data_IF_545497480432
#
_entry.id   IF_545497480432
#
_cell.length_a   1.000
_cell.length_b   1.000
_cell.length_c   1.000
_cell.angle_alpha   90.00
_cell.angle_beta   90.00
_cell.angle_gamma   90.00
#
_symmetry.space_group_name_H-M   'P 1'
#
loop_
_entity.id
_entity.type
_entity.pdbx_description
1 polymer ?
#
# COMPACT_ATOMS: atom_id res chain seq x y z
N UNK A 1 44.43 6.09 -20.03
CA UNK A 1 43.58 5.35 -20.34
C UNK A 1 43.01 4.24 -19.86
N UNK A 2 43.16 3.19 -19.48
CA UNK A 2 43.27 2.10 -18.67
C UNK A 2 42.22 2.65 -16.99
N UNK A 3 43.40 3.41 -16.57
CA UNK A 3 43.39 3.96 -15.29
C UNK A 3 41.86 4.61 -15.08
N UNK A 4 41.66 5.20 -15.92
CA UNK A 4 40.00 5.94 -16.01
C UNK A 4 38.57 5.52 -16.37
N UNK A 5 39.47 3.93 -17.08
CA UNK A 5 38.06 3.01 -17.22
C UNK A 5 38.14 2.43 -15.81
N UNK A 6 38.93 2.10 -15.22
CA UNK A 6 38.65 1.07 -13.87
C UNK A 6 38.43 2.06 -12.53
N UNK A 7 38.77 3.27 -12.47
CA UNK A 7 38.14 4.19 -11.77
C UNK A 7 36.77 4.43 -11.77
N UNK A 8 36.13 4.63 -13.51
CA UNK A 8 34.75 4.24 -13.57
C UNK A 8 34.08 3.42 -13.65
N UNK A 9 34.58 2.24 -13.54
CA UNK A 9 34.02 1.18 -13.34
C UNK A 9 33.65 0.74 -11.84
N UNK A 10 34.76 1.56 -10.82
CA UNK A 10 35.13 1.08 -9.54
C UNK A 10 34.07 2.13 -8.49
N UNK A 11 33.86 3.04 -9.24
CA UNK A 11 32.85 4.41 -9.09
C UNK A 11 31.18 3.67 -9.26
N UNK A 12 30.94 2.84 -10.48
CA UNK A 12 29.71 2.80 -10.90
C UNK A 12 29.57 0.92 -10.06
N UNK A 13 30.27 0.30 -9.57
CA UNK A 13 30.33 -0.58 -8.73
C UNK A 13 29.74 -0.11 -7.47
N UNK A 14 30.61 0.94 -7.01
CA UNK A 14 29.84 1.60 -5.77
C UNK A 14 28.88 1.90 -5.59
N UNK A 15 28.45 2.32 -6.05
CA UNK A 15 27.11 3.15 -6.42
C UNK A 15 25.87 2.10 -6.67
N UNK A 16 26.12 1.14 -7.31
CA UNK A 16 25.00 -0.23 -7.87
C UNK A 16 25.23 -0.95 -5.81
N UNK A 17 26.66 -1.09 -5.29
CA UNK A 17 26.75 -1.75 -4.01
C UNK A 17 25.54 -0.76 -2.90
N UNK A 18 25.69 0.47 -3.37
CA UNK A 18 24.54 0.98 -2.05
C UNK A 18 23.52 1.95 -2.42
N UNK A 19 22.92 1.45 -3.89
CA UNK A 19 21.87 1.33 -4.26
C UNK A 19 21.08 -0.13 -3.77
N UNK A 20 21.87 -0.80 -4.06
CA UNK A 20 21.43 -2.39 -3.81
C UNK A 20 21.01 -2.43 -1.73
N UNK A 21 22.12 -2.09 -1.09
CA UNK A 21 21.93 -1.48 0.25
C UNK A 21 20.83 -0.72 0.49
N UNK A 22 20.58 0.55 0.06
CA UNK A 22 19.45 1.24 0.50
C UNK A 22 18.13 0.61 -0.55
N UNK A 23 18.19 -0.35 -1.02
CA UNK A 23 17.22 -1.12 -1.40
C UNK A 23 16.82 -2.10 -0.12
N UNK A 24 17.86 -3.11 0.27
CA UNK A 24 17.67 -3.85 1.66
C UNK A 24 16.99 -3.59 2.51
N UNK A 25 17.71 -1.94 2.97
CA UNK A 25 17.01 -1.44 4.30
C UNK A 25 15.46 -0.88 3.76
N UNK A 26 15.07 -0.60 2.73
CA UNK A 26 13.97 -0.15 2.85
C UNK A 26 12.50 -1.38 2.35
N UNK A 27 13.18 -2.66 2.32
CA UNK A 27 12.43 -4.04 1.88
C UNK A 27 12.20 -4.02 3.47
N UNK A 28 13.42 -3.98 4.57
CA UNK A 28 13.28 -4.56 5.56
C UNK A 28 12.29 -3.45 6.08
N UNK A 29 12.38 -2.59 5.64
CA UNK A 29 11.11 -1.52 6.84
C UNK A 29 9.63 -1.58 6.30
N UNK A 30 9.45 -2.26 5.11
CA UNK A 30 8.95 -2.49 4.62
C UNK A 30 8.01 -3.51 5.18
N UNK A 31 8.60 -4.84 5.65
CA UNK A 31 8.29 -5.48 6.61
C UNK A 31 8.05 -5.23 7.90
N UNK A 32 8.98 -4.17 9.03
CA UNK A 32 8.21 -3.96 9.80
C UNK A 32 7.10 -3.10 9.28
N UNK A 33 6.69 -2.51 8.94
CA UNK A 33 5.76 -2.00 8.70
C UNK A 33 4.62 -2.22 8.56
N UNK A 34 4.39 -3.55 8.08
CA UNK A 34 3.75 -4.45 7.70
C UNK A 34 3.20 -5.84 8.65
N UNK A 35 4.42 -6.00 10.16
CA UNK A 35 4.14 -6.38 11.31
C UNK A 35 3.08 -5.78 12.11
N UNK A 36 2.53 -4.52 11.90
CA UNK A 36 1.77 -3.58 12.66
C UNK A 36 0.63 -3.30 12.06
N UNK A 37 -0.80 -3.41 13.16
CA UNK A 37 -2.37 -2.86 12.39
C UNK A 37 -1.62 -1.44 11.88
N UNK A 38 -1.12 -0.21 12.80
CA UNK A 38 -1.39 1.10 12.15
C UNK A 38 -0.31 0.57 10.73
N UNK A 39 0.81 0.39 10.85
CA UNK A 39 1.73 0.29 10.01
C UNK A 39 0.35 0.09 8.34
N UNK A 40 0.20 -1.27 8.51
CA UNK A 40 -0.67 -1.99 7.95
C UNK A 40 -1.91 -0.90 6.82
N UNK A 41 -2.36 -0.35 8.48
CA UNK A 41 -3.79 0.62 8.24
C UNK A 41 -3.42 2.17 7.25
N UNK A 42 -2.32 2.60 7.41
CA UNK A 42 -1.59 3.54 6.54
C UNK A 42 -0.91 3.06 5.41
N UNK A 43 -0.07 1.82 5.13
CA UNK A 43 -0.14 1.44 3.61
C UNK A 43 -1.46 1.11 3.39
N UNK A 44 -2.63 0.99 3.57
CA UNK A 44 -3.85 0.68 2.73
C UNK A 44 -4.07 1.81 2.26
N UNK A 45 -4.16 3.00 3.56
CA UNK A 45 -4.68 4.46 3.31
C UNK A 45 -4.03 4.87 1.97
N UNK A 46 -2.85 4.69 1.58
CA UNK A 46 -1.91 4.82 0.59
C UNK A 46 -2.17 4.30 -0.85
N UNK A 47 -2.62 2.98 -0.72
CA UNK A 47 -2.54 2.51 -2.02
C UNK A 47 -3.92 2.94 -2.03
N UNK A 48 -4.96 2.88 -1.35
CA UNK A 48 -6.52 3.41 -1.68
C UNK A 48 -6.35 5.13 -2.30
N UNK A 49 -5.09 5.75 -2.13
CA UNK A 49 -5.40 7.15 -2.38
C UNK A 49 -4.48 7.16 -4.15
N UNK A 50 -3.72 6.26 -4.30
CA UNK A 50 -3.37 6.00 -5.71
C UNK A 50 -3.93 5.34 -6.34
N UNK A 51 -5.31 4.95 -6.14
CA UNK A 51 -6.28 4.87 -7.13
C UNK A 51 -5.83 4.18 -8.27
N UNK A 52 -4.85 2.63 -8.08
CA UNK A 52 -4.41 1.75 -8.89
C UNK A 52 -5.61 1.06 -9.70
N UNK A 53 -7.18 0.93 -9.47
CA UNK A 53 -7.67 0.48 -9.90
C UNK A 53 -8.60 1.11 -11.03
N UNK A 54 -8.12 3.06 -10.55
CA UNK A 54 -9.77 3.32 -11.26
C UNK A 54 -8.91 3.88 -12.75
N UNK A 55 -10.11 4.31 -13.71
CA UNK A 55 -9.00 4.76 -15.07
C UNK A 55 -8.73 6.08 -14.89
N UNK A 56 -7.36 5.96 -15.31
CA UNK A 56 -6.84 7.14 -15.49
C UNK A 56 -7.16 8.16 -17.06
N UNK A 57 -7.62 8.13 -17.89
CA UNK A 57 -8.03 8.35 -19.39
C UNK A 57 -9.38 9.25 -19.13
N UNK A 58 -9.18 10.48 -18.86
CA UNK A 58 -10.28 10.91 -19.19
C UNK A 58 -10.40 12.23 -20.32
N UNK A 59 -11.87 12.28 -20.77
CA UNK A 59 -11.62 13.38 -21.72
C UNK A 59 -11.51 14.50 -21.76
N UNK A 60 -11.16 15.23 -20.51
CA UNK A 60 -11.58 16.50 -20.17
C UNK A 60 -10.32 17.41 -19.82
N UNK A 61 -9.50 16.68 -19.11
CA UNK A 61 -8.15 16.96 -19.19
C UNK A 61 -6.63 15.91 -19.08
N UNK A 62 -5.70 16.21 -19.94
CA UNK A 62 -4.60 15.93 -20.01
C UNK A 62 -3.65 16.37 -18.89
N UNK A 63 -3.44 17.09 -18.23
CA UNK A 63 -3.04 17.15 -16.87
C UNK A 63 -3.41 16.85 -15.55
N UNK A 64 -4.94 16.49 -15.46
CA UNK A 64 -5.63 15.57 -14.66
C UNK A 64 -4.89 14.06 -14.88
N UNK A 65 -5.23 13.68 -16.01
CA UNK A 65 -4.61 12.32 -16.61
C UNK A 65 -3.65 12.05 -15.55
N UNK A 66 -2.49 12.78 -16.51
CA UNK A 66 -1.13 12.81 -16.29
C UNK A 66 -0.87 13.00 -14.63
N UNK A 67 -1.64 13.64 -14.14
CA UNK A 67 -1.54 13.48 -12.14
C UNK A 67 -2.42 12.10 -11.86
N UNK A 68 -2.82 11.86 -12.21
CA UNK A 68 -3.81 10.52 -11.81
C UNK A 68 -2.85 9.34 -12.16
N UNK A 69 -2.19 9.09 -13.17
CA UNK A 69 -1.09 8.29 -14.09
C UNK A 69 -0.04 8.31 -12.70
N UNK A 70 0.57 9.52 -12.93
CA UNK A 70 1.90 10.09 -11.28
C UNK A 70 1.43 9.08 -9.66
N UNK A 71 -0.16 9.60 -9.48
CA UNK A 71 -0.66 8.55 -8.59
C UNK A 71 -0.64 7.05 -8.81
N UNK A 72 -1.06 6.73 -9.46
CA UNK A 72 -0.76 5.23 -9.63
C UNK A 72 0.72 4.45 -9.81
N UNK A 73 1.61 5.15 -10.19
CA UNK A 73 2.70 4.60 -10.16
C UNK A 73 3.28 4.35 -8.68
N UNK A 74 3.43 5.57 -8.33
CA UNK A 74 3.47 5.46 -6.68
C UNK A 74 2.88 4.41 -6.22
N UNK A 75 1.45 4.08 -6.10
CA UNK A 75 0.81 2.73 -5.93
C UNK A 75 1.31 1.41 -6.30
N UNK A 76 1.74 1.22 -7.56
CA UNK A 76 2.67 0.63 -7.70
C UNK A 76 4.10 0.32 -7.54
N UNK A 77 4.56 1.26 -7.33
CA UNK A 77 5.79 0.88 -6.51
C UNK A 77 5.72 0.90 -5.46
N UNK A 78 4.77 0.71 -4.38
CA UNK A 78 4.14 0.34 -2.88
C UNK A 78 3.86 -0.94 -3.02
N UNK A 79 3.04 -1.15 -4.24
CA UNK A 79 2.79 -3.40 -4.35
C UNK A 79 4.39 -3.69 -4.37
N UNK A 80 4.98 -3.02 -5.31
CA UNK A 80 6.22 -3.71 -5.82
C UNK A 80 7.35 -4.08 -4.45
N UNK A 81 7.03 -3.13 -3.73
CA UNK A 81 7.40 -3.31 -2.55
C UNK A 81 7.40 -4.59 -1.31
N UNK A 82 5.94 -4.43 -1.24
CA UNK A 82 5.44 -5.51 -0.67
C UNK A 82 5.39 -6.98 -1.11
N UNK A 83 5.52 -7.50 -2.86
CA UNK A 83 5.91 -7.69 -3.05
C UNK A 83 7.18 -8.99 -3.37
N UNK A 84 8.56 -7.65 -2.92
CA UNK A 84 9.83 -8.25 -2.88
C UNK A 84 9.87 -8.66 -0.99
N UNK A 85 8.89 -8.19 -0.31
CA UNK A 85 8.87 -8.38 1.20
C UNK A 85 8.22 -9.88 1.05
N UNK A 86 6.82 -10.07 1.18
CA UNK A 86 6.15 -11.35 0.69
C UNK A 86 4.80 -11.43 -0.37
N UNK A 87 4.96 -11.62 -1.44
CA UNK A 87 3.74 -11.78 -2.88
C UNK A 87 2.48 -11.96 -2.01
N UNK A 88 2.48 -12.51 -1.14
CA UNK A 88 0.99 -12.94 -0.69
C UNK A 88 0.44 -11.71 0.48
N UNK A 89 1.49 -10.73 1.10
CA UNK A 89 1.04 -9.93 1.84
C UNK A 89 -0.46 -8.58 1.62
N UNK A 90 0.15 -8.01 -0.05
CA UNK A 90 -1.27 -7.73 -0.46
C UNK A 90 -2.56 -8.18 -0.34
N UNK A 91 -2.68 -9.33 -1.17
CA UNK A 91 -3.72 -10.20 -1.12
C UNK A 91 -4.39 -10.47 0.32
N UNK A 92 -3.44 -10.44 1.84
CA UNK A 92 -3.78 -10.91 3.01
C UNK A 92 -4.08 -9.60 3.50
N UNK A 93 -3.62 -8.17 3.30
CA UNK A 93 -3.88 -7.01 3.66
C UNK A 93 -5.56 -6.84 3.24
N UNK A 94 -5.62 -7.29 1.86
CA UNK A 94 -7.13 -7.07 1.45
C UNK A 94 -8.50 -7.98 2.41
N UNK A 95 -7.96 -9.03 2.60
CA UNK A 95 -8.53 -10.20 3.60
C UNK A 95 -9.03 -9.91 4.52
N UNK A 96 -8.55 -9.06 5.19
CA UNK A 96 -8.46 -8.72 6.87
C UNK A 96 -9.06 -7.50 6.63
N UNK A 97 -9.00 -6.78 5.84
CA UNK A 97 -9.84 -5.40 5.86
C UNK A 97 -11.41 -5.49 5.26
N UNK A 98 -11.52 -6.62 4.26
CA UNK A 98 -12.92 -7.35 4.06
C UNK A 98 -13.78 -7.77 5.72
N UNK A 99 -12.93 -8.44 6.66
CA UNK A 99 -13.10 -9.22 8.28
C UNK A 99 -13.60 -8.05 8.42
N UNK A 100 -12.61 -7.22 8.80
CA UNK A 100 -12.52 -6.04 10.11
C UNK A 100 -14.19 -5.21 9.31
N UNK A 101 -14.35 -5.05 8.27
CA UNK A 101 -15.64 -4.12 7.46
C UNK A 101 -16.95 -5.27 7.50
N UNK A 102 -17.21 -6.88 7.63
CA UNK A 102 -18.13 -7.62 8.10
C UNK A 102 -18.43 -7.33 9.65
N UNK A 103 -17.38 -7.61 10.42
CA UNK A 103 -17.34 -7.64 11.61
C UNK A 103 -17.92 -6.21 12.39
N UNK A 104 -17.46 -5.20 11.87
CA UNK A 104 -18.29 -3.59 12.29
C UNK A 104 -19.40 -3.37 11.49
N UNK A 105 -19.82 -4.23 10.34
CA UNK A 105 -21.42 -4.11 10.12
C UNK A 105 -22.18 -5.13 11.07
N UNK A 106 -22.04 -6.30 11.07
CA UNK A 106 -22.55 -7.29 12.06
C UNK A 106 -22.93 -6.64 13.54
N UNK A 107 -21.63 -5.68 14.14
CA UNK A 107 -21.81 -5.32 15.32
C UNK A 107 -22.85 -4.17 15.36
N UNK A 108 -22.72 -3.44 14.61
CA UNK A 108 -24.27 -2.53 14.28
C UNK A 108 -25.82 -3.03 14.30
N UNK A 109 -25.78 -4.09 13.15
CA UNK A 109 -26.71 -4.63 13.26
C UNK A 109 -27.15 -5.68 14.42
N UNK A 110 -26.26 -5.92 14.96
CA UNK A 110 -26.38 -6.78 16.82
C UNK A 110 -27.47 -5.77 17.60
N UNK A 111 -26.44 -4.13 17.36
CA UNK A 111 -26.73 -3.08 18.32
C UNK A 111 -27.66 -2.93 18.21
N UNK A 112 -28.53 -2.57 16.80
CA UNK A 112 -29.55 -2.03 16.41
C UNK A 112 -30.75 -2.92 16.79
N UNK A 113 -30.98 -4.26 16.58
CA UNK A 113 -31.60 -5.05 17.03
C UNK A 113 -32.17 -5.22 18.38
N UNK A 114 -30.56 -4.99 19.92
CA UNK A 114 -30.77 -4.56 20.75
C UNK A 114 -31.71 -3.66 21.46
N UNK A 115 -31.50 -2.68 20.66
CA UNK A 115 -32.89 -1.17 20.75
C UNK A 115 -34.34 -1.18 20.58
N UNK A 116 -34.03 -1.78 19.18
CA UNK A 116 -35.51 -2.40 18.70
C UNK A 116 -36.32 -2.96 20.21
N UNK A 117 -35.87 -4.09 20.52
CA UNK A 117 -35.86 -5.20 21.35
C UNK A 117 -36.64 -4.49 22.79
N UNK A 118 -35.82 -3.32 23.21
CA UNK A 118 -35.95 -2.77 24.37
C UNK A 118 -37.18 -1.34 24.86
N UNK A 119 -37.49 -0.91 23.43
CA UNK A 119 -38.34 0.19 23.22
C UNK A 119 -40.08 -0.69 23.35
N UNK A 120 -39.99 -1.51 22.72
CA UNK A 120 -41.24 -2.53 22.85
C UNK A 120 -41.90 -3.38 24.39
N UNK A 121 -41.17 -3.19 25.36
CA UNK A 121 -41.25 -3.51 26.50
C UNK A 121 -41.75 -2.86 27.63
N UNK A 122 -42.41 -1.70 26.94
CA UNK A 122 -43.17 -0.55 27.91
C UNK A 122 -44.44 0.05 27.03
N UNK A 123 -44.87 -0.22 25.92
CA UNK A 123 -46.13 -0.12 25.24
C UNK A 123 -47.10 -0.95 25.82
#
# INVERSE_FOLDING_TARGET
>A
MLDEFEAREARDAEARARAAQEEADLIDAFRLTMETAEGKRVVFWLLGRAGLYANAFDAGSEAAERYRLGRQSIGLEILQKLDLVDARLYPHLLLERGEEKELTRAAREAGARTMEDGDDQYA
#
